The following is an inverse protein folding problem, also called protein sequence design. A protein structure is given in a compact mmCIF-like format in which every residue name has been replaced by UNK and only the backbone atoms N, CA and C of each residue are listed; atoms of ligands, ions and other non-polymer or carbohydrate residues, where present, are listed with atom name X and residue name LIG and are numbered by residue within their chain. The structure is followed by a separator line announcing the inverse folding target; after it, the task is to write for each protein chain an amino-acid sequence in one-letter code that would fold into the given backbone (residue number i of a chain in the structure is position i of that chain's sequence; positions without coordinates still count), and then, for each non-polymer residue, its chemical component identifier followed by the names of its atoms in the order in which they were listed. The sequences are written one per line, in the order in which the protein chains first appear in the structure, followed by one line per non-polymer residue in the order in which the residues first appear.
data_IF_709030205479
#
_entry.id   IF_709030205479
#
_cell.length_a   1.000
_cell.length_b   1.000
_cell.length_c   1.000
_cell.angle_alpha   90.00
_cell.angle_beta   90.00
_cell.angle_gamma   90.00
#
_symmetry.space_group_name_H-M   'P 1'
#
loop_
_entity.id
_entity.type
_entity.pdbx_description
1 polymer ?
#
# COMPACT_ATOMS: atom_id res chain seq x y z
N UNK A 1 13.05 27.42 47.83
CA UNK A 1 13.15 26.57 46.54
C UNK A 1 12.12 27.12 45.41
N UNK A 2 12.69 27.19 44.10
CA UNK A 2 11.57 27.77 43.21
C UNK A 2 10.37 26.81 42.75
N UNK A 3 9.23 27.46 43.22
CA UNK A 3 8.04 26.53 42.84
C UNK A 3 8.51 25.97 40.95
N UNK A 4 8.06 24.13 41.07
CA UNK A 4 8.32 23.77 39.67
C UNK A 4 7.17 24.60 38.81
N UNK A 5 7.44 24.95 37.41
CA UNK A 5 6.83 25.85 36.48
C UNK A 5 5.84 25.23 35.90
N UNK A 6 4.67 25.60 36.17
CA UNK A 6 3.58 25.09 35.65
C UNK A 6 2.90 25.81 34.33
N UNK A 7 3.98 25.49 33.21
CA UNK A 7 3.83 25.20 32.27
C UNK A 7 3.93 23.88 31.58
N UNK A 8 2.66 22.83 32.22
CA UNK A 8 2.39 21.70 32.42
C UNK A 8 2.18 20.96 31.36
N UNK A 9 3.43 20.58 30.50
CA UNK A 9 3.51 19.04 29.51
C UNK A 9 2.49 18.08 30.19
N UNK A 10 1.25 17.73 29.31
CA UNK A 10 0.63 16.63 29.72
C UNK A 10 1.01 15.77 28.93
N UNK A 11 0.89 14.70 30.12
CA UNK A 11 1.92 13.09 29.61
C UNK A 11 1.05 12.33 29.10
N UNK A 12 -0.68 12.28 30.17
CA UNK A 12 -1.37 11.51 29.74
C UNK A 12 -1.29 9.75 30.31
N UNK A 13 -0.84 10.32 31.90
CA UNK A 13 0.03 9.01 32.10
C UNK A 13 -1.29 8.04 32.72
N UNK A 14 -2.68 7.98 33.07
CA UNK A 14 -3.39 7.35 33.09
C UNK A 14 -4.11 6.73 31.72
N UNK A 15 -3.33 6.82 30.68
CA UNK A 15 -3.88 6.21 29.62
C UNK A 15 -2.58 5.48 28.89
N UNK A 16 -2.80 4.21 28.57
CA UNK A 16 -2.23 3.34 28.31
C UNK A 16 -1.95 3.51 26.79
N UNK A 17 -0.60 3.22 26.16
CA UNK A 17 -0.46 2.94 25.00
C UNK A 17 -0.69 1.59 23.93
N UNK A 18 -1.62 2.13 23.43
CA UNK A 18 -2.51 1.51 22.11
C UNK A 18 -1.77 0.28 21.76
N UNK A 19 -1.63 -0.77 21.19
CA UNK A 19 -0.76 -1.74 20.65
C UNK A 19 -1.88 -2.72 19.29
N UNK A 20 -2.51 -1.77 18.80
CA UNK A 20 -2.92 -2.36 17.71
C UNK A 20 -2.25 -2.87 16.34
N UNK A 21 -3.06 -3.61 16.34
CA UNK A 21 -2.37 -5.25 15.16
C UNK A 21 -2.62 -4.69 13.63
N UNK A 22 -1.43 -5.44 12.99
CA UNK A 22 -1.72 -5.13 11.57
C UNK A 22 -3.03 -5.41 10.65
N UNK A 23 -4.05 -5.24 10.19
CA UNK A 23 -4.89 -5.41 9.48
C UNK A 23 -5.21 -6.90 8.52
N UNK A 24 -3.71 -7.29 7.74
CA UNK A 24 -3.82 -7.88 7.27
C UNK A 24 -3.60 -9.66 7.56
N UNK A 25 -4.15 -10.48 7.02
CA UNK A 25 -4.28 -12.03 7.78
C UNK A 25 -2.72 -12.38 7.56
N UNK A 26 -1.90 -12.88 8.74
CA UNK A 26 -0.61 -13.52 8.61
C UNK A 26 0.71 -12.59 8.55
N UNK A 27 0.28 -11.13 8.84
CA UNK A 27 1.44 -9.86 8.32
C UNK A 27 1.43 -8.94 10.11
N UNK A 28 1.22 -9.65 10.93
CA UNK A 28 1.07 -9.01 11.88
C UNK A 28 3.09 -8.81 12.92
N UNK A 29 3.51 -9.66 12.72
CA UNK A 29 4.88 -9.87 12.82
C UNK A 29 5.99 -9.19 11.55
N UNK A 30 5.77 -8.61 10.77
CA UNK A 30 5.83 -8.20 9.81
C UNK A 30 7.06 -6.72 10.38
N UNK A 31 8.20 -6.16 10.23
CA UNK A 31 8.37 -4.78 9.82
C UNK A 31 7.87 -3.67 9.90
N UNK A 32 7.57 -2.76 10.05
CA UNK A 32 6.84 -1.29 9.62
C UNK A 32 7.12 -1.20 7.95
N UNK A 33 8.61 -1.22 7.32
CA UNK A 33 8.76 -1.00 5.79
C UNK A 33 7.95 -1.72 5.05
N UNK A 34 7.37 -3.24 5.36
CA UNK A 34 6.49 -4.22 4.63
C UNK A 34 5.45 -4.32 5.11
N UNK A 35 4.79 -3.82 6.21
CA UNK A 35 3.26 -2.99 6.45
C UNK A 35 3.16 -2.50 5.85
N UNK A 36 3.53 -1.36 5.83
CA UNK A 36 3.96 0.13 4.63
C UNK A 36 3.66 -0.60 3.47
N UNK A 37 4.17 -0.95 2.62
CA UNK A 37 4.11 -2.04 1.27
C UNK A 37 2.70 -2.64 1.12
N UNK A 38 2.64 -3.71 2.22
CA UNK A 38 1.76 -3.98 2.07
C UNK A 38 -0.12 -3.55 2.23
N UNK A 39 0.22 -2.44 2.91
CA UNK A 39 -0.90 -1.48 3.10
C UNK A 39 -1.15 -0.57 1.58
N UNK A 40 0.01 -0.54 0.65
CA UNK A 40 -0.36 -0.35 -0.47
C UNK A 40 -0.90 -0.84 -1.27
N UNK A 41 -1.00 -2.11 -1.90
CA UNK A 41 -1.32 -3.21 -2.15
C UNK A 41 -2.95 -3.47 -1.60
N UNK A 42 -3.46 -3.61 -0.09
CA UNK A 42 -4.55 -4.60 0.36
C UNK A 42 -5.20 -3.02 0.99
N UNK A 43 -5.81 -2.89 0.44
CA UNK A 43 -6.76 -1.41 1.32
C UNK A 43 -7.49 -1.75 2.80
N UNK A 44 -6.94 -0.80 3.69
CA UNK A 44 -6.78 -1.11 4.72
C UNK A 44 -8.15 -1.48 5.57
N UNK A 45 -8.90 -0.64 5.07
CA UNK A 45 -10.59 -0.56 5.43
C UNK A 45 -11.34 -1.97 4.95
N UNK A 46 -11.03 -2.57 3.72
CA UNK A 46 -11.67 -3.88 3.44
C UNK A 46 -10.59 -5.10 3.44
N UNK A 47 -9.48 -5.18 3.50
CA UNK A 47 -8.34 -5.94 3.47
C UNK A 47 -8.37 -6.88 2.16
N UNK A 48 -9.41 -6.32 1.14
CA UNK A 48 -9.08 -6.35 -0.15
C UNK A 48 -8.59 -5.93 -1.34
N UNK A 49 -7.90 -6.30 -2.45
CA UNK A 49 -7.28 -5.80 -3.61
C UNK A 49 -8.13 -5.73 -5.01
N UNK A 50 -8.56 -4.92 -5.68
CA UNK A 50 -8.50 -5.27 -7.21
C UNK A 50 -7.02 -4.89 -7.91
N UNK A 51 -6.23 -5.98 -8.57
CA UNK A 51 -4.99 -5.66 -9.15
C UNK A 51 -5.11 -6.00 -10.59
N UNK A 52 -4.23 -5.35 -11.24
CA UNK A 52 -4.71 -5.09 -13.01
C UNK A 52 -3.07 -5.75 -13.12
N UNK A 53 -3.64 -6.81 -13.83
CA UNK A 53 -2.50 -7.32 -14.30
C UNK A 53 -2.30 -7.20 -15.92
N UNK A 54 -0.75 -6.85 -16.38
CA UNK A 54 -0.57 -6.65 -17.61
C UNK A 54 0.90 -6.94 -17.96
N UNK A 55 1.25 -7.82 -17.45
CA UNK A 55 2.80 -8.56 -17.72
C UNK A 55 2.46 -9.93 -18.94
N UNK A 56 1.50 -10.13 -19.42
CA UNK A 56 1.58 -10.91 -20.06
C UNK A 56 2.62 -11.41 -21.29
N UNK A 57 2.72 -9.73 -22.11
CA UNK A 57 3.74 -9.64 -23.08
C UNK A 57 5.16 -9.98 -22.63
N UNK A 58 5.39 -10.37 -21.18
CA UNK A 58 6.96 -10.94 -20.62
C UNK A 58 7.40 -12.06 -21.80
N UNK A 59 6.38 -12.94 -22.01
CA UNK A 59 7.16 -14.80 -22.58
C UNK A 59 5.81 -14.12 -23.93
N UNK A 60 4.77 -13.39 -24.12
CA UNK A 60 3.90 -13.72 -25.20
C UNK A 60 3.98 -12.81 -26.01
N UNK A 61 4.63 -11.84 -25.97
CA UNK A 61 4.61 -10.51 -27.15
C UNK A 61 3.26 -9.65 -26.93
N UNK A 62 3.49 -9.09 -27.96
CA UNK A 62 1.76 -8.26 -27.72
C UNK A 62 0.73 -8.79 -28.05
N UNK A 63 0.22 -9.66 -26.80
CA UNK A 63 -0.69 -10.17 -26.80
C UNK A 63 -2.16 -9.60 -26.91
N UNK A 64 -3.49 -10.09 -27.38
CA UNK A 64 -4.34 -9.18 -27.56
C UNK A 64 -5.24 -8.56 -26.57
N UNK A 65 -5.30 -6.98 -26.73
CA UNK A 65 -6.10 -6.10 -25.65
C UNK A 65 -4.41 -5.15 -25.49
N UNK A 66 -3.42 -6.05 -25.02
CA UNK A 66 -2.24 -5.16 -24.74
C UNK A 66 -0.99 -4.78 -25.62
N UNK A 67 -1.41 -4.78 -26.55
CA UNK A 67 -1.02 -4.17 -27.98
C UNK A 67 -0.32 -2.80 -28.27
N UNK A 68 -1.62 -2.23 -27.02
CA UNK A 68 -1.28 -0.38 -26.77
C UNK A 68 -1.34 -0.59 -25.58
N UNK A 69 -0.91 -0.73 -24.56
CA UNK A 69 -1.01 -0.36 -23.21
C UNK A 69 -0.72 1.20 -22.82
N UNK A 70 -0.73 2.26 -23.71
CA UNK A 70 -0.69 3.30 -23.85
C UNK A 70 -2.10 4.04 -24.03
N UNK A 71 -2.49 3.21 -24.77
CA UNK A 71 -4.19 3.26 -25.15
C UNK A 71 -5.31 2.44 -24.61
N UNK A 72 -5.08 1.44 -24.39
CA UNK A 72 -6.06 0.99 -23.60
C UNK A 72 -6.00 0.46 -21.74
N UNK A 73 -5.07 0.74 -21.58
CA UNK A 73 -4.94 0.19 -20.39
C UNK A 73 -4.36 1.68 -19.49
N UNK A 74 -3.52 2.61 -19.39
CA UNK A 74 -2.98 3.54 -18.91
C UNK A 74 -5.30 4.40 -18.69
N UNK A 75 -6.16 4.49 -19.34
CA UNK A 75 -6.73 5.27 -19.15
C UNK A 75 -8.27 4.38 -17.86
N UNK A 76 -8.02 2.92 -17.96
CA UNK A 76 -8.23 2.45 -16.71
C UNK A 76 -7.35 2.06 -15.33
N UNK A 77 -5.79 2.31 -15.87
CA UNK A 77 -5.25 1.71 -14.37
C UNK A 77 -5.63 2.77 -13.34
N UNK A 78 -6.32 3.66 -13.62
CA UNK A 78 -6.93 4.50 -11.83
C UNK A 78 -7.94 3.95 -11.00
N UNK A 79 -8.60 2.86 -11.60
CA UNK A 79 -9.47 2.29 -11.65
C UNK A 79 -9.20 1.05 -11.07
N UNK A 80 -8.22 0.74 -10.61
CA UNK A 80 -7.26 -0.36 -9.84
C UNK A 80 -6.77 -0.56 -9.00
N UNK A 81 -6.56 -0.99 -7.38
CA UNK A 81 -5.85 -0.45 -6.29
C UNK A 81 -4.61 -0.50 -6.87
N UNK A 82 -4.00 -1.51 -7.34
CA UNK A 82 -2.67 -1.57 -7.65
C UNK A 82 -1.97 -2.33 -9.35
N UNK A 83 -1.13 -2.26 -9.45
CA UNK A 83 -0.68 -2.40 -10.93
C UNK A 83 0.32 -3.71 -10.66
N UNK A 84 0.47 -5.07 -11.70
CA UNK A 84 1.29 -5.92 -11.69
C UNK A 84 1.98 -5.97 -13.02
N UNK A 85 3.15 -5.64 -13.65
CA UNK A 85 3.40 -5.29 -14.48
C UNK A 85 4.94 -5.40 -14.96
N UNK A 86 5.61 -5.65 -16.26
CA UNK A 86 7.20 -6.15 -16.23
C UNK A 86 7.85 -4.33 -15.85
N UNK A 87 9.16 -4.31 -15.45
CA UNK A 87 9.82 -3.23 -15.15
C UNK A 87 10.21 -2.80 -16.46
N UNK A 88 10.00 -3.29 -17.73
CA UNK A 88 9.97 -2.24 -19.11
C UNK A 88 8.98 -1.37 -19.50
N UNK A 89 7.64 -2.12 -19.33
CA UNK A 89 6.08 -1.40 -19.45
C UNK A 89 5.99 -0.11 -18.28
N UNK A 90 6.76 -0.40 -17.18
CA UNK A 90 6.60 0.74 -15.82
C UNK A 90 7.37 1.81 -16.42
N UNK A 91 8.42 1.76 -17.23
CA UNK A 91 9.49 2.71 -17.30
C UNK A 91 8.90 3.31 -18.92
N UNK A 92 8.51 3.12 -19.97
CA UNK A 92 7.79 3.43 -20.78
C UNK A 92 7.04 4.47 -21.39
#
# INVERSE_FOLDING_TARGET
MPEPDKEGKQFCQDIPMSKEGFFLKGCNSLDWGMKNRLARIFNPKSGRTVMLAVDHGYFQGPTTGLERIDLNIVPIAPYADTLMLTRGILRS
#
